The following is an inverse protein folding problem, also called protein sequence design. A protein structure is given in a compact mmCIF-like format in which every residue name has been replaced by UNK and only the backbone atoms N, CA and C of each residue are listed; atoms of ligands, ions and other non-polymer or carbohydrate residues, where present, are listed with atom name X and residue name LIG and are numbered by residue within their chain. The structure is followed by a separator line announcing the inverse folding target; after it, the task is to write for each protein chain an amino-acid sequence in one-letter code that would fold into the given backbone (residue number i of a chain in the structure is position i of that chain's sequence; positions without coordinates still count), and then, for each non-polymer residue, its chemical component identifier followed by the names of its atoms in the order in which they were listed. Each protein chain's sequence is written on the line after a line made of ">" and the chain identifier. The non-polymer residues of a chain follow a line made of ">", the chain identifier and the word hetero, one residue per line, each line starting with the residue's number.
data_IF_536162081121
#
_entry.id   IF_536162081121
#
_cell.length_a   1.000
_cell.length_b   1.000
_cell.length_c   1.000
_cell.angle_alpha   90.00
_cell.angle_beta   90.00
_cell.angle_gamma   90.00
#
_symmetry.space_group_name_H-M   'P 1'
#
loop_
_entity.id
_entity.type
_entity.pdbx_description
1 polymer ?
#
# COMPACT_ATOMS: atom_id res chain seq x y z
N UNK A 1 -18.23 23.15 5.96
CA UNK A 1 -17.66 22.16 5.54
C UNK A 1 -17.72 20.48 6.16
N UNK A 2 -19.42 20.46 6.87
CA UNK A 2 -19.47 18.97 7.66
C UNK A 2 -20.66 18.66 6.37
N UNK A 3 -21.55 18.94 5.48
CA UNK A 3 -22.51 18.10 4.35
C UNK A 3 -21.61 17.33 3.17
N UNK A 4 -20.28 17.83 3.12
CA UNK A 4 -19.63 16.60 2.26
C UNK A 4 -19.18 15.36 2.75
N UNK A 5 -18.86 15.19 4.14
CA UNK A 5 -18.31 14.07 4.55
C UNK A 5 -19.42 13.03 4.85
N UNK A 6 -20.72 13.39 5.33
CA UNK A 6 -21.90 12.60 5.03
C UNK A 6 -22.07 11.71 4.10
N UNK A 7 -22.45 12.27 2.57
CA UNK A 7 -22.65 11.87 1.77
C UNK A 7 -21.55 10.62 1.12
N UNK A 8 -20.65 11.04 1.41
CA UNK A 8 -19.16 9.79 0.90
C UNK A 8 -19.35 8.87 1.84
N UNK A 9 -19.68 8.79 3.12
CA UNK A 9 -20.17 7.62 4.16
C UNK A 9 -21.81 6.80 3.49
N UNK A 10 -22.27 7.36 3.05
CA UNK A 10 -23.48 7.09 2.76
C UNK A 10 -23.35 5.92 1.59
N UNK A 11 -22.29 6.71 0.29
CA UNK A 11 -22.51 6.02 -1.04
C UNK A 11 -21.65 4.85 -1.07
N UNK A 12 -20.37 4.88 0.03
CA UNK A 12 -20.04 3.33 0.76
C UNK A 12 -20.54 2.30 1.11
N UNK A 13 -21.54 3.03 1.97
CA UNK A 13 -22.00 1.41 2.44
C UNK A 13 -23.13 1.30 1.95
N UNK A 14 -23.34 1.87 0.90
CA UNK A 14 -24.59 1.21 -0.37
C UNK A 14 -24.11 0.38 -1.22
N UNK A 15 -23.04 0.52 -1.43
CA UNK A 15 -21.75 -0.23 -1.99
C UNK A 15 -21.42 -1.48 -2.28
N UNK A 16 -21.12 -2.04 -0.60
CA UNK A 16 -21.26 -2.83 0.28
C UNK A 16 -21.87 -3.81 0.57
N UNK A 17 -23.37 -3.10 0.54
CA UNK A 17 -24.36 -3.80 1.04
C UNK A 17 -24.86 -4.82 -0.48
N UNK A 18 -24.44 -4.22 -1.74
CA UNK A 18 -24.46 -5.04 -2.94
C UNK A 18 -23.54 -5.96 -3.02
N UNK A 19 -22.61 -5.87 -2.74
CA UNK A 19 -21.70 -6.86 -3.27
C UNK A 19 -21.88 -7.79 -2.19
N UNK A 20 -22.37 -7.82 -1.27
CA UNK A 20 -22.66 -8.99 -0.21
C UNK A 20 -24.18 -9.75 -0.49
N UNK A 21 -25.10 -9.25 -1.26
CA UNK A 21 -26.11 -9.78 -1.78
C UNK A 21 -25.90 -10.74 -3.07
N UNK A 22 -24.54 -10.45 -3.70
CA UNK A 22 -24.40 -11.21 -4.80
C UNK A 22 -23.71 -12.46 -4.85
N UNK A 23 -22.59 -11.99 -3.65
CA UNK A 23 -22.14 -13.34 -2.72
C UNK A 23 -22.70 -14.63 -2.56
N UNK A 24 -23.97 -14.39 -1.85
CA UNK A 24 -24.58 -14.91 -1.44
C UNK A 24 -25.52 -15.97 -2.34
N UNK A 25 -26.03 -15.27 -3.44
CA UNK A 25 -26.55 -15.86 -4.71
C UNK A 25 -25.97 -16.57 -5.10
N UNK A 26 -24.62 -16.17 -5.38
CA UNK A 26 -23.68 -17.36 -6.54
C UNK A 26 -23.11 -18.37 -5.47
N UNK A 27 -23.63 -18.47 -4.27
CA UNK A 27 -23.01 -20.13 -3.66
C UNK A 27 -24.02 -21.15 -3.54
N UNK A 28 -25.32 -20.18 -4.15
CA UNK A 28 -26.37 -21.32 -4.49
C UNK A 28 -26.44 -22.43 -5.51
N UNK A 29 -25.79 -22.10 -6.97
CA UNK A 29 -26.15 -22.63 -8.26
C UNK A 29 -24.21 -23.09 -8.54
N UNK A 30 -23.76 -23.56 -7.65
CA UNK A 30 -22.86 -24.48 -7.83
C UNK A 30 -21.75 -24.39 -9.33
N UNK A 31 -21.90 -22.67 -9.81
CA UNK A 31 -20.72 -22.98 -11.24
C UNK A 31 -19.69 -22.08 -10.86
N UNK A 32 -19.04 -23.06 -10.99
CA UNK A 32 -17.03 -22.23 -10.32
C UNK A 32 -16.58 -21.01 -11.00
N UNK A 33 -17.17 -21.02 -12.76
CA UNK A 33 -17.09 -19.82 -13.57
C UNK A 33 -17.45 -18.55 -13.15
N UNK A 34 -18.71 -18.35 -12.77
CA UNK A 34 -19.10 -17.22 -11.97
C UNK A 34 -18.28 -16.81 -10.87
N UNK A 35 -18.68 -17.96 -10.01
CA UNK A 35 -17.68 -17.73 -8.68
C UNK A 35 -16.34 -16.46 -8.97
N UNK A 36 -15.25 -17.09 -9.51
CA UNK A 36 -13.99 -16.92 -10.56
C UNK A 36 -13.99 -15.21 -10.74
N UNK A 37 -15.55 -14.80 -11.61
CA UNK A 37 -15.58 -13.92 -12.33
C UNK A 37 -16.27 -12.98 -11.11
N UNK A 38 -16.98 -13.45 -10.37
CA UNK A 38 -17.57 -12.03 -9.54
C UNK A 38 -16.43 -12.22 -8.22
N UNK A 39 -15.09 -12.61 -7.81
CA UNK A 39 -14.34 -12.71 -7.76
C UNK A 39 -12.92 -11.72 -8.04
N UNK A 40 -13.21 -12.16 -9.51
CA UNK A 40 -12.88 -10.96 -10.29
C UNK A 40 -13.45 -9.82 -10.48
N UNK A 41 -14.23 -9.32 -10.62
CA UNK A 41 -14.93 -7.88 -9.94
C UNK A 41 -14.64 -7.59 -8.88
N UNK A 42 -14.47 -7.95 -7.47
CA UNK A 42 -14.37 -7.83 -6.05
C UNK A 42 -13.01 -7.02 -6.39
N UNK A 43 -11.81 -8.03 -6.81
CA UNK A 43 -10.59 -8.18 -7.30
C UNK A 43 -10.18 -7.14 -7.51
N UNK A 44 -10.81 -6.38 -9.32
CA UNK A 44 -11.11 -5.41 -10.17
C UNK A 44 -11.51 -4.45 -9.23
N UNK A 45 -12.13 -4.14 -8.32
CA UNK A 45 -12.35 -2.86 -7.27
C UNK A 45 -11.62 -2.97 -6.56
N UNK A 46 -10.29 -3.98 -6.02
CA UNK A 46 -9.33 -3.46 -5.29
C UNK A 46 -8.22 -3.32 -5.87
N UNK A 47 -7.92 -3.51 -7.59
CA UNK A 47 -6.91 -3.41 -8.26
C UNK A 47 -6.53 -2.26 -9.20
N UNK A 48 -7.75 -1.22 -9.07
CA UNK A 48 -7.82 -0.26 -9.69
C UNK A 48 -7.81 1.13 -8.82
N UNK A 49 -7.14 0.99 -7.48
CA UNK A 49 -6.82 2.32 -6.55
C UNK A 49 -5.30 1.88 -6.57
N UNK A 50 -4.49 2.15 -7.71
CA UNK A 50 -3.05 2.69 -7.64
C UNK A 50 -2.66 3.97 -6.89
N UNK A 51 -3.43 3.26 -5.28
CA UNK A 51 -2.72 4.46 -4.13
C UNK A 51 -1.01 3.71 -3.91
N UNK A 52 -0.78 4.28 -4.70
CA UNK A 52 0.74 4.77 -4.44
C UNK A 52 0.46 5.42 -3.43
N UNK A 53 1.66 5.65 -2.23
CA UNK A 53 1.77 6.91 -1.01
C UNK A 53 2.62 7.69 -2.02
N UNK A 54 1.61 8.01 -3.12
CA UNK A 54 1.91 9.45 -3.64
C UNK A 54 2.07 10.60 -2.60
N UNK A 55 3.43 10.66 -1.87
CA UNK A 55 2.87 11.92 -1.44
C UNK A 55 2.91 12.67 -2.44
N UNK A 56 1.78 13.13 -3.01
CA UNK A 56 1.52 14.28 -3.30
C UNK A 56 2.10 15.35 -2.59
N UNK A 57 3.40 16.39 -3.25
CA UNK A 57 3.40 17.45 -2.98
C UNK A 57 2.41 17.98 -4.18
N UNK A 58 1.56 18.14 -3.99
CA UNK A 58 0.42 18.56 -4.37
C UNK A 58 0.68 20.26 -3.85
N UNK A 59 0.91 21.24 -4.58
CA UNK A 59 1.62 22.38 -4.67
C UNK A 59 0.00 22.77 -3.87
N UNK A 60 -0.36 22.42 -2.84
CA UNK A 60 -0.55 23.92 -1.55
C UNK A 60 1.01 24.21 -1.34
N UNK A 61 0.60 25.82 -1.93
CA UNK A 61 1.38 27.10 -1.92
C UNK A 61 1.47 27.03 -0.15
N UNK A 62 2.20 26.60 0.58
CA UNK A 62 2.17 26.56 1.79
C UNK A 62 3.50 27.84 1.69
N UNK A 63 2.20 29.27 2.00
CA UNK A 63 2.46 30.63 2.20
C UNK A 63 4.59 30.44 2.63
N UNK A 64 4.89 31.15 1.00
CA UNK A 64 6.46 31.38 1.46
C UNK A 64 6.35 32.39 2.70
N UNK A 65 6.26 31.54 3.93
CA UNK A 65 7.19 33.12 4.72
C UNK A 65 8.52 33.03 4.45
N UNK A 66 9.05 33.67 3.00
CA UNK A 66 9.72 34.65 3.35
C UNK A 66 10.11 35.64 4.69
N UNK A 67 11.37 34.76 5.17
CA UNK A 67 12.05 36.38 5.90
C UNK A 67 11.50 37.60 5.43
N UNK A 68 10.41 38.13 5.85
CA UNK A 68 10.07 39.55 5.44
C UNK A 68 11.34 40.39 5.36
N UNK A 69 12.21 40.71 4.74
CA UNK A 69 12.93 42.03 4.56
C UNK A 69 12.00 43.02 5.06
N UNK A 70 12.09 43.28 6.45
CA UNK A 70 11.71 44.55 6.91
C UNK A 70 12.99 45.78 7.25
N UNK A 71 13.58 46.40 6.53
CA UNK A 71 14.16 47.55 6.77
C UNK A 71 14.79 47.93 5.44
N UNK A 72 13.63 48.64 4.94
CA UNK A 72 13.61 49.69 4.11
C UNK A 72 12.58 50.41 3.90
N UNK A 73 12.91 51.54 4.87
CA UNK A 73 12.41 53.15 4.76
C UNK A 73 10.99 53.51 4.44
N UNK A 74 10.49 54.14 5.12
CA UNK A 74 9.16 54.89 4.67
C UNK A 74 7.98 55.39 6.23
N UNK A 75 8.53 56.69 6.93
CA UNK A 75 8.19 57.19 7.59
C UNK A 75 6.84 57.41 8.02
N UNK A 76 6.48 58.00 9.77
CA UNK A 76 5.32 58.28 10.58
C UNK A 76 5.16 57.41 11.43
N UNK A 77 5.50 57.88 12.67
CA UNK A 77 4.98 57.83 13.91
C UNK A 77 4.17 57.15 14.20
N UNK A 78 4.78 56.08 15.16
CA UNK A 78 4.28 55.57 16.57
C UNK A 78 5.48 54.84 17.42
N UNK A 79 6.38 55.62 17.63
CA UNK A 79 7.25 55.29 18.67
C UNK A 79 6.74 55.52 19.98
N UNK A 80 6.77 53.80 20.56
CA UNK A 80 6.63 53.66 21.99
C UNK A 80 7.71 54.26 23.17
N UNK A 81 7.43 55.04 24.63
CA UNK A 81 8.29 55.59 25.18
C UNK A 81 9.47 54.67 25.49
N UNK A 82 10.62 54.91 25.07
CA UNK A 82 12.14 54.80 25.69
C UNK A 82 13.33 55.42 25.34
N UNK A 83 12.93 56.92 24.57
CA UNK A 83 13.84 57.49 24.42
C UNK A 83 13.59 59.01 24.82
N UNK A 84 14.01 58.93 26.29
CA UNK A 84 13.97 60.03 27.53
C UNK A 84 15.67 60.28 27.96
N UNK A 85 16.47 59.64 27.57
CA UNK A 85 17.96 59.78 27.81
C UNK A 85 18.12 61.13 27.18
N UNK A 86 18.41 61.94 27.03
CA UNK A 86 18.34 63.02 26.32
C UNK A 86 20.03 63.03 25.62
N UNK A 87 19.85 63.16 24.48
CA UNK A 87 21.06 63.17 23.73
C UNK A 87 21.04 64.93 23.64
N UNK A 88 21.37 65.59 24.77
CA UNK A 88 21.84 66.90 25.03
C UNK A 88 23.39 66.88 24.46
N UNK A 89 23.29 67.30 23.60
CA UNK A 89 24.65 67.47 22.54
C UNK A 89 25.17 68.61 23.63
N UNK A 90 26.66 68.40 24.25
CA UNK A 90 26.84 69.11 25.34
C UNK A 90 28.02 70.56 24.17
N UNK A 91 27.15 71.14 24.38
CA UNK A 91 27.14 72.48 23.84
C UNK A 91 27.92 72.84 25.08
N UNK A 92 29.91 72.82 24.30
CA UNK A 92 30.88 73.03 25.76
C UNK A 92 30.41 73.33 26.75
N UNK A 93 30.35 73.22 27.90
CA UNK A 93 30.15 73.19 29.28
C UNK A 93 31.44 74.65 29.80
N UNK A 94 30.70 75.94 29.79
CA UNK A 94 31.26 77.06 30.56
C UNK A 94 32.39 76.41 31.64
N UNK A 95 33.26 76.66 31.11
CA UNK A 95 34.50 76.43 31.78
C UNK A 95 33.73 77.02 32.99
N UNK A 96 33.68 76.45 34.61
CA UNK A 96 33.26 76.97 35.30
C UNK A 96 34.40 77.42 36.03
N UNK A 97 35.24 78.58 35.10
CA UNK A 97 35.73 79.73 35.90
C UNK A 97 35.40 80.34 37.04
N UNK A 98 36.08 79.73 38.14
CA UNK A 98 35.84 80.95 39.32
C UNK A 98 36.88 82.30 39.38
N UNK A 99 36.65 82.82 38.45
CA UNK A 99 36.87 84.53 38.91
C UNK A 99 37.08 84.79 40.61
N UNK A 100 38.28 84.46 41.08
CA UNK A 100 39.13 84.40 42.52
C UNK A 100 38.75 86.11 42.34
N UNK A 101 39.51 87.20 41.84
CA UNK A 101 39.14 88.49 41.60
C UNK A 101 38.24 89.10 42.12
N UNK A 102 37.34 88.60 41.04
CA UNK A 102 35.73 89.18 41.32
C UNK A 102 35.15 88.52 42.29
N UNK A 103 35.82 87.34 42.86
CA UNK A 103 34.64 86.90 44.32
C UNK A 103 35.66 87.69 45.56
N UNK A 104 36.71 88.06 45.41
CA UNK A 104 37.32 88.76 46.70
C UNK A 104 36.73 90.21 47.15
N UNK A 105 36.73 90.85 45.43
CA UNK A 105 36.07 92.57 45.54
C UNK A 105 34.60 92.30 45.92
N UNK A 106 34.13 91.14 45.71
CA UNK A 106 32.49 90.80 45.84
C UNK A 106 32.41 91.20 47.82
N UNK A 107 33.27 90.27 48.56
CA UNK A 107 33.69 89.79 49.89
C UNK A 107 33.70 91.47 50.72
N UNK A 108 35.08 92.19 49.88
CA UNK A 108 35.31 93.16 50.68
C UNK A 108 34.30 94.44 50.17
N UNK A 109 33.25 94.27 49.38
CA UNK A 109 31.93 95.39 49.16
C UNK A 109 31.09 94.61 50.32
N UNK A 110 31.35 93.85 51.06
CA UNK A 110 30.05 93.09 52.02
C UNK A 110 30.79 93.43 53.36
N UNK A 111 31.79 94.15 53.33
CA UNK A 111 32.87 94.65 54.63
C UNK A 111 33.93 93.53 55.10
N UNK A 112 34.22 92.36 54.30
CA UNK A 112 34.99 91.25 54.87
C UNK A 112 36.48 91.93 54.71
N UNK A 113 36.95 92.32 55.13
CA UNK A 113 38.49 92.02 55.59
C UNK A 113 40.03 91.78 54.46
N UNK A 114 40.26 92.52 53.05
CA UNK A 114 41.09 91.82 51.98
C UNK A 114 41.72 90.56 52.50
N UNK A 115 42.46 90.04 53.44
CA UNK A 115 43.01 89.05 53.59
C UNK A 115 42.39 88.02 53.96
N UNK A 116 40.58 88.29 54.75
CA UNK A 116 40.07 87.67 55.50
C UNK A 116 39.29 86.56 53.81
N UNK A 117 38.55 88.39 53.21
CA UNK A 117 38.00 87.51 51.43
C UNK A 117 39.21 86.41 50.76
N UNK A 118 40.24 86.86 50.59
CA UNK A 118 41.76 85.57 50.06
C UNK A 118 41.51 84.35 50.51
N UNK A 119 41.83 84.34 51.63
CA UNK A 119 41.99 83.34 52.68
C UNK A 119 40.37 82.29 52.31
N UNK A 120 39.28 82.87 52.12
CA UNK A 120 37.92 82.25 52.05
C UNK A 120 38.24 82.08 50.42
N UNK A 121 38.50 82.54 49.71
CA UNK A 121 38.02 82.62 48.39
C UNK A 121 38.98 80.85 47.72
N UNK A 122 40.06 81.45 48.47
CA UNK A 122 41.54 80.08 48.63
C UNK A 122 40.56 78.42 48.65
N UNK A 123 40.10 79.07 49.98
CA UNK A 123 39.31 77.75 50.48
C UNK A 123 38.03 77.48 49.26
N UNK A 124 38.03 78.25 48.93
CA UNK A 124 36.36 77.57 48.35
C UNK A 124 37.02 76.80 46.67
N UNK A 125 38.42 77.98 46.03
CA UNK A 125 38.60 77.23 45.10
C UNK A 125 39.09 75.74 44.68
N UNK A 126 40.16 75.72 46.13
CA UNK A 126 40.98 74.75 46.61
C UNK A 126 39.93 73.17 46.65
N UNK A 127 38.01 73.86 47.46
CA UNK A 127 37.32 72.54 47.15
C UNK A 127 35.94 72.26 45.99
N UNK A 128 36.41 73.41 45.47
CA UNK A 128 36.04 73.21 43.78
C UNK A 128 36.49 72.77 43.07
N UNK A 129 37.62 72.92 42.89
CA UNK A 129 38.84 72.27 42.46
C UNK A 129 39.03 70.55 42.58
N UNK A 130 38.96 70.17 43.88
CA UNK A 130 39.11 68.67 44.42
C UNK A 130 37.49 68.16 43.67
N UNK A 131 36.96 68.86 43.78
CA UNK A 131 34.98 68.65 43.65
C UNK A 131 35.08 68.27 41.82
N UNK A 132 35.73 69.21 40.98
CA UNK A 132 35.76 68.55 39.76
C UNK A 132 36.87 67.79 39.43
N UNK A 133 38.10 67.30 40.23
CA UNK A 133 38.85 66.30 39.81
C UNK A 133 37.93 64.79 39.81
N UNK A 134 37.31 65.42 41.48
CA UNK A 134 36.76 63.75 41.87
C UNK A 134 35.55 63.42 40.96
N UNK A 135 34.74 64.48 40.38
CA UNK A 135 33.80 64.13 39.87
C UNK A 135 34.30 63.88 38.02
N UNK A 136 35.61 64.48 37.41
CA UNK A 136 36.05 63.96 36.29
C UNK A 136 36.62 62.86 36.30
N UNK A 137 37.17 62.16 37.68
CA UNK A 137 37.33 60.79 37.75
C UNK A 137 35.82 59.52 37.53
N UNK A 138 35.48 60.50 37.88
CA UNK A 138 34.20 59.26 37.79
C UNK A 138 33.40 59.44 36.56
N UNK A 139 33.82 60.31 35.36
CA UNK A 139 33.18 60.11 34.15
C UNK A 139 34.45 59.58 33.38
N UNK A 140 33.60 58.57 32.24
CA UNK A 140 34.69 58.43 31.38
C UNK A 140 35.05 58.89 30.21
N UNK A 141 36.32 59.21 29.59
CA UNK A 141 36.37 60.12 28.39
C UNK A 141 35.83 59.40 27.59
N UNK A 142 35.60 60.39 26.48
CA UNK A 142 34.33 60.39 24.90
C UNK A 142 35.57 58.88 24.38
N UNK A 143 36.35 59.39 24.35
CA UNK A 143 37.76 59.00 23.53
C UNK A 143 37.63 57.17 23.94
N UNK A 144 37.72 57.15 25.29
CA UNK A 144 37.64 55.56 26.25
C UNK A 144 36.73 54.82 25.95
N UNK A 145 35.88 55.61 26.11
CA UNK A 145 34.35 54.83 25.71
C UNK A 145 34.19 54.51 23.95
N UNK A 146 34.87 55.24 23.43
CA UNK A 146 34.95 54.70 22.14
C UNK A 146 35.72 53.96 21.30
N UNK A 147 36.86 54.05 22.58
CA UNK A 147 37.41 52.70 22.21
C UNK A 147 37.01 51.27 23.13
N UNK A 148 36.37 51.49 23.95
CA UNK A 148 35.45 50.09 24.69
C UNK A 148 34.04 49.71 23.55
N UNK A 149 33.65 50.52 23.45
CA UNK A 149 32.15 50.43 21.79
C UNK A 149 33.44 49.85 20.44
N UNK A 150 34.39 50.51 20.35
CA UNK A 150 34.60 49.60 19.11
C UNK A 150 35.23 48.01 19.02
N UNK A 151 35.91 48.42 20.40
CA UNK A 151 36.65 46.83 20.83
C UNK A 151 34.98 45.87 20.85
N UNK A 152 33.83 46.12 21.68
CA UNK A 152 32.84 45.78 21.41
C UNK A 152 32.29 45.32 19.94
N UNK A 153 32.08 46.03 19.05
CA UNK A 153 31.58 46.10 18.33
C UNK A 153 32.60 45.29 17.45
N UNK A 154 33.93 45.04 17.06
CA UNK A 154 34.80 43.85 16.76
C UNK A 154 34.47 42.50 17.13
N UNK A 155 34.42 41.96 18.57
CA UNK A 155 34.00 41.13 19.35
C UNK A 155 32.78 40.63 18.55
N UNK A 156 31.66 41.01 18.46
CA UNK A 156 30.46 41.33 18.09
C UNK A 156 30.35 40.59 16.80
N UNK A 157 31.21 41.57 16.00
CA UNK A 157 31.25 41.12 14.53
C UNK A 157 32.00 39.95 14.30
N UNK A 158 33.48 39.41 15.09
CA UNK A 158 33.71 38.03 15.25
C UNK A 158 32.38 36.91 15.91
N UNK A 159 32.36 37.14 17.19
CA UNK A 159 31.02 36.23 17.17
C UNK A 159 30.30 35.67 16.49
N UNK A 160 29.42 37.03 15.56
CA UNK A 160 28.55 36.68 14.61
C UNK A 160 29.13 36.22 13.25
N UNK A 161 30.00 36.17 12.53
CA UNK A 161 30.83 35.09 12.04
C UNK A 161 30.71 33.71 12.21
N UNK A 162 31.49 33.44 13.52
CA UNK A 162 31.64 31.92 13.93
C UNK A 162 30.38 31.45 13.95
N UNK A 163 29.15 31.80 14.23
CA UNK A 163 27.61 32.11 14.55
C UNK A 163 27.29 31.69 13.01
N UNK A 164 27.59 32.60 12.50
CA UNK A 164 27.29 32.25 10.58
C UNK A 164 28.09 31.11 10.30
N UNK A 165 29.35 30.88 10.50
CA UNK A 165 29.70 30.03 9.67
C UNK A 165 29.37 28.62 10.28
N UNK A 166 29.28 28.69 11.44
CA UNK A 166 29.18 26.76 11.95
C UNK A 166 27.83 26.71 11.55
N UNK A 167 26.54 27.91 11.72
CA UNK A 167 25.26 27.73 11.30
C UNK A 167 25.54 27.09 9.73
N UNK A 168 26.33 27.91 9.13
CA UNK A 168 26.29 27.48 7.66
C UNK A 168 26.80 25.92 7.52
N UNK A 169 27.80 25.46 7.98
CA UNK A 169 28.41 24.57 7.87
C UNK A 169 27.72 23.29 8.63
N UNK A 170 27.48 23.34 9.85
CA UNK A 170 26.01 22.24 10.09
C UNK A 170 24.75 22.17 9.01
N UNK A 171 24.52 23.08 8.53
CA UNK A 171 23.72 23.11 7.85
C UNK A 171 24.24 22.32 6.23
N UNK A 172 25.31 22.35 6.02
CA UNK A 172 25.82 21.90 4.40
C UNK A 172 25.80 20.52 5.00
N UNK A 173 26.01 20.16 6.15
CA UNK A 173 26.91 18.57 6.54
C UNK A 173 24.90 18.12 6.72
N UNK A 174 24.09 18.13 7.02
CA UNK A 174 22.80 18.22 7.23
C UNK A 174 22.22 17.82 6.08
N UNK A 175 22.48 18.64 5.21
CA UNK A 175 22.30 18.60 3.80
C UNK A 175 22.68 17.24 2.90
N UNK A 176 24.15 17.14 2.76
CA UNK A 176 25.14 16.01 2.33
C UNK A 176 23.96 15.01 3.50
N UNK A 177 24.10 14.63 4.51
CA UNK A 177 23.79 13.15 4.93
C UNK A 177 22.17 13.36 4.56
N UNK A 178 21.30 14.15 4.51
CA UNK A 178 19.86 14.01 3.65
C UNK A 178 19.93 13.67 2.34
N UNK A 179 20.55 13.77 1.56
CA UNK A 179 21.02 13.82 0.20
C UNK A 179 21.62 12.06 -0.09
N UNK A 180 22.32 11.69 0.90
CA UNK A 180 23.25 10.23 1.07
C UNK A 180 22.01 9.63 1.46
N UNK A 181 21.22 9.80 2.52
CA UNK A 181 20.03 8.79 2.75
C UNK A 181 18.83 8.95 1.60
N UNK A 182 19.00 10.09 1.27
CA UNK A 182 18.00 9.60 0.08
C UNK A 182 18.40 8.78 -1.04
N UNK A 183 19.81 8.42 -1.81
CA UNK A 183 20.09 7.90 -2.29
C UNK A 183 20.27 6.72 -1.72
N UNK A 184 20.55 6.22 -0.80
CA UNK A 184 20.77 4.96 0.14
C UNK A 184 19.06 4.28 0.13
N UNK A 185 18.17 5.05 0.32
CA UNK A 185 16.39 4.43 0.27
C UNK A 185 16.24 4.28 -0.90
N UNK A 186 16.49 5.15 -2.38
CA UNK A 186 16.12 4.90 -3.90
C UNK A 186 16.93 3.69 -4.19
N UNK A 187 18.22 3.26 -3.93
CA UNK A 187 18.77 1.97 -4.10
C UNK A 187 18.32 1.25 -3.44
N UNK A 188 17.90 1.04 -2.08
CA UNK A 188 17.20 0.10 -1.68
C UNK A 188 15.90 -0.31 -1.85
N UNK A 189 14.94 0.73 -2.27
CA UNK A 189 13.55 0.51 -2.52
C UNK A 189 14.18 -0.28 -4.50
N UNK A 190 15.15 -0.14 -5.26
CA UNK A 190 14.99 -0.78 -6.46
C UNK A 190 15.63 -1.81 -6.25
N UNK A 191 16.47 -2.50 -5.28
CA UNK A 191 16.95 -3.66 -4.85
C UNK A 191 15.59 -4.53 -4.83
N UNK A 192 15.14 -3.80 -3.56
CA UNK A 192 13.82 -4.52 -3.80
C UNK A 192 12.64 -4.88 -4.43
N UNK A 193 12.36 -4.08 -5.14
CA UNK A 193 11.90 -4.00 -6.40
C UNK A 193 12.37 -5.21 -7.36
N UNK A 194 13.44 -5.16 -7.83
CA UNK A 194 14.35 -6.10 -8.90
C UNK A 194 13.99 -7.41 -7.30
N UNK A 195 14.33 -7.80 -6.86
CA UNK A 195 14.17 -8.88 -5.82
C UNK A 195 12.59 -9.82 -6.04
N UNK A 196 11.66 -8.23 -5.32
CA UNK A 196 10.23 -9.12 -5.88
C UNK A 196 9.76 -9.66 -6.96
N UNK A 197 10.43 -8.73 -8.22
CA UNK A 197 9.88 -9.35 -9.62
C UNK A 197 10.57 -10.45 -10.09
N UNK A 198 12.19 -10.68 -9.85
CA UNK A 198 12.86 -12.08 -9.55
C UNK A 198 12.01 -13.18 -9.04
N UNK A 199 11.27 -12.70 -7.86
CA UNK A 199 10.54 -14.30 -7.03
C UNK A 199 9.41 -14.44 -7.71
N UNK A 200 8.43 -13.03 -8.08
CA UNK A 200 7.46 -13.50 -8.72
C UNK A 200 7.88 -14.37 -10.34
N UNK A 201 8.94 -13.69 -10.93
CA UNK A 201 8.60 -14.27 -12.51
C UNK A 201 9.27 -16.37 -11.96
N UNK A 202 10.17 -16.33 -11.01
CA UNK A 202 9.97 -18.16 -10.83
C UNK A 202 9.59 -18.58 -10.20
N UNK A 203 8.47 -17.59 -9.06
CA UNK A 203 6.84 -18.60 -9.47
C UNK A 203 6.16 -18.90 -10.12
N UNK A 204 6.12 -18.03 -11.02
CA UNK A 204 5.21 -17.97 -12.03
C UNK A 204 5.43 -19.14 -13.05
N UNK A 205 7.08 -19.24 -13.39
CA UNK A 205 7.85 -20.20 -14.24
C UNK A 205 7.62 -21.74 -13.61
N UNK A 206 7.52 -21.43 -12.14
CA UNK A 206 7.23 -23.23 -11.41
C UNK A 206 5.78 -23.43 -11.59
N UNK A 207 4.82 -22.46 -11.29
CA UNK A 207 3.12 -22.62 -11.49
C UNK A 207 3.01 -22.92 -13.09
N UNK A 208 3.36 -22.49 -14.27
CA UNK A 208 3.33 -23.40 -15.74
C UNK A 208 3.86 -24.31 -15.85
N UNK A 209 5.03 -24.76 -15.24
CA UNK A 209 5.40 -26.41 -15.14
C UNK A 209 4.57 -27.45 -14.37
N UNK A 210 4.26 -27.11 -13.05
CA UNK A 210 3.18 -27.48 -12.67
C UNK A 210 1.98 -27.73 -13.18
N UNK A 211 1.61 -26.89 -13.88
CA UNK A 211 -0.01 -26.96 -14.68
C UNK A 211 0.41 -27.64 -15.92
N UNK A 212 1.79 -27.47 -16.52
CA UNK A 212 1.75 -28.80 -17.88
C UNK A 212 1.90 -29.71 -17.37
N UNK A 213 2.79 -30.14 -16.18
CA UNK A 213 3.15 -32.11 -16.10
C UNK A 213 1.82 -32.17 -15.25
N UNK A 214 0.60 -31.54 -14.42
CA UNK A 214 -0.66 -32.14 -14.26
C UNK A 214 -1.62 -31.78 -15.74
N UNK A 215 -1.44 -31.16 -16.61
CA UNK A 215 -2.35 -31.67 -17.85
C UNK A 215 -1.56 -32.93 -18.43
N UNK A 216 -0.68 -32.82 -18.67
CA UNK A 216 -0.14 -34.19 -19.03
C UNK A 216 -0.61 -35.60 -18.32
N UNK A 217 -0.06 -35.45 -17.53
CA UNK A 217 -1.11 -36.48 -16.31
C UNK A 217 -2.52 -36.49 -16.75
N UNK A 218 -3.33 -35.76 -16.64
CA UNK A 218 -4.59 -36.07 -16.94
C UNK A 218 -4.95 -36.53 -18.25
N UNK A 219 -4.09 -35.27 -19.42
CA UNK A 219 -4.31 -36.60 -20.68
C UNK A 219 -3.81 -38.26 -20.84
N UNK A 220 -2.87 -38.25 -19.71
CA UNK A 220 -2.32 -39.49 -20.02
C UNK A 220 -3.50 -40.62 -19.66
N UNK A 221 -3.83 -40.34 -18.31
CA UNK A 221 -5.05 -40.78 -17.67
C UNK A 221 -5.89 -40.91 -18.32
N UNK A 222 -6.38 -40.33 -18.97
CA UNK A 222 -7.82 -40.02 -20.07
C UNK A 222 -7.85 -41.01 -21.64
N UNK A 223 -6.65 -40.75 -21.89
CA UNK A 223 -6.10 -41.73 -22.72
C UNK A 223 -6.12 -42.97 -22.35
N UNK A 224 -5.78 -43.15 -21.09
CA UNK A 224 -5.63 -44.62 -20.37
C UNK A 224 -6.63 -45.44 -20.97
N UNK A 225 -7.98 -44.47 -20.09
CA UNK A 225 -9.10 -44.86 -19.50
C UNK A 225 -9.72 -45.50 -20.57
N UNK A 226 -9.83 -44.17 -22.08
CA UNK A 226 -10.50 -44.22 -23.05
C UNK A 226 -9.92 -45.70 -23.60
N UNK A 227 -8.66 -46.23 -23.85
CA UNK A 227 -8.24 -47.55 -24.69
C UNK A 227 -8.61 -48.90 -23.98
N UNK A 228 -8.72 -48.90 -22.34
CA UNK A 228 -8.98 -49.94 -21.38
C UNK A 228 -10.98 -49.98 -21.60
N UNK A 229 -11.78 -48.68 -21.85
CA UNK A 229 -12.88 -48.92 -22.28
C UNK A 229 -13.13 -49.04 -23.49
N UNK A 230 -12.32 -48.95 -24.56
CA UNK A 230 -12.31 -49.60 -26.09
C UNK A 230 -12.27 -51.38 -25.93
N UNK A 231 -10.69 -51.51 -25.21
CA UNK A 231 -10.83 -52.92 -25.42
C UNK A 231 -11.84 -53.69 -24.71
N UNK A 232 -12.19 -53.17 -23.53
CA UNK A 232 -12.87 -54.25 -22.42
C UNK A 232 -14.52 -54.32 -23.44
N UNK A 233 -15.00 -53.19 -24.21
CA UNK A 233 -16.14 -53.27 -25.68
C UNK A 233 -15.56 -54.00 -26.73
N UNK A 234 -14.10 -54.27 -26.77
CA UNK A 234 -14.30 -55.05 -28.05
C UNK A 234 -13.99 -56.34 -27.30
N UNK A 235 -13.87 -57.06 -25.93
CA UNK A 235 -14.20 -58.21 -25.61
C UNK A 235 -15.10 -58.51 -25.34
N UNK A 236 -16.27 -57.75 -24.55
CA UNK A 236 -17.71 -57.66 -24.56
C UNK A 236 -18.32 -58.05 -26.06
N UNK A 237 -18.16 -57.65 -26.83
CA UNK A 237 -19.00 -57.98 -28.28
C UNK A 237 -18.31 -59.01 -29.05
N UNK A 238 -17.14 -60.07 -28.65
CA UNK A 238 -16.32 -61.24 -29.56
C UNK A 238 -17.18 -62.12 -27.70
N UNK A 239 -17.14 -61.85 -26.72
CA UNK A 239 -18.05 -62.96 -25.98
C UNK A 239 -19.44 -62.84 -26.71
N UNK A 240 -20.22 -61.70 -26.77
CA UNK A 240 -21.32 -61.69 -27.21
C UNK A 240 -21.69 -62.60 -28.95
N UNK A 241 -20.95 -62.59 -29.42
CA UNK A 241 -20.53 -63.32 -30.86
C UNK A 241 -20.39 -64.77 -30.76
N UNK A 242 -19.28 -65.50 -29.37
CA UNK A 242 -19.56 -66.49 -29.18
C UNK A 242 -20.59 -67.53 -28.61
N UNK A 243 -20.96 -66.22 -27.66
CA UNK A 243 -22.78 -66.95 -27.53
C UNK A 243 -23.80 -67.42 -28.37
N UNK A 244 -23.71 -65.77 -29.21
CA UNK A 244 -24.56 -66.30 -30.39
C UNK A 244 -24.71 -67.23 -31.35
N UNK A 245 -23.20 -67.24 -31.21
CA UNK A 245 -22.50 -69.02 -32.36
C UNK A 245 -22.95 -70.43 -31.44
N UNK A 246 -22.55 -70.29 -30.04
CA UNK A 246 -23.43 -71.10 -29.53
C UNK A 246 -24.71 -71.37 -29.39
N UNK A 247 -25.60 -70.28 -29.45
CA UNK A 247 -27.32 -70.33 -29.75
C UNK A 247 -27.57 -71.28 -30.83
N UNK A 248 -27.05 -70.42 -31.61
CA UNK A 248 -27.64 -71.24 -33.12
C UNK A 248 -26.94 -72.53 -33.47
N UNK A 249 -25.84 -72.80 -32.95
CA UNK A 249 -25.25 -73.93 -32.75
C UNK A 249 -25.99 -75.60 -32.29
N UNK A 250 -26.93 -74.43 -30.84
CA UNK A 250 -27.88 -75.49 -29.72
C UNK A 250 -29.15 -75.51 -31.11
N UNK A 251 -29.71 -74.17 -31.61
CA UNK A 251 -30.78 -74.13 -32.35
C UNK A 251 -30.87 -74.92 -33.52
N UNK A 252 -29.92 -75.32 -34.17
CA UNK A 252 -29.72 -76.09 -35.32
C UNK A 252 -29.78 -77.69 -34.85
N UNK A 253 -28.82 -77.68 -33.67
CA UNK A 253 -29.00 -79.44 -33.22
C UNK A 253 -30.26 -79.29 -32.77
N UNK A 254 -30.98 -78.62 -32.33
CA UNK A 254 -32.74 -78.93 -31.99
C UNK A 254 -33.38 -79.00 -32.86
N UNK A 255 -32.83 -78.13 -33.94
CA UNK A 255 -33.94 -78.39 -35.45
C UNK A 255 -33.92 -80.16 -35.87
N UNK A 256 -32.10 -80.37 -35.75
CA UNK A 256 -32.17 -81.90 -36.19
C UNK A 256 -32.75 -82.85 -35.26
N UNK A 257 -32.87 -82.73 -34.24
CA UNK A 257 -33.56 -83.25 -33.35
C UNK A 257 -34.72 -83.39 -33.48
N UNK A 258 -35.44 -82.29 -33.75
CA UNK A 258 -37.30 -82.18 -34.19
C UNK A 258 -37.34 -82.97 -35.52
N UNK A 259 -36.60 -82.82 -36.46
CA UNK A 259 -36.91 -83.31 -37.79
C UNK A 259 -36.92 -85.04 -37.63
N UNK A 260 -35.88 -85.43 -36.66
CA UNK A 260 -35.39 -86.59 -36.80
C UNK A 260 -36.73 -87.76 -36.11
N UNK A 261 -37.50 -86.59 -34.81
CA UNK A 261 -38.42 -87.30 -34.28
C UNK A 261 -39.65 -86.94 -34.90
N UNK A 262 -39.32 -86.28 -36.09
CA UNK A 262 -40.22 -86.06 -36.58
C UNK A 262 -40.83 -87.76 -38.16
N UNK A 263 -39.65 -87.62 -38.10
CA UNK A 263 -39.37 -88.63 -39.07
C UNK A 263 -39.85 -90.00 -38.67
N UNK A 264 -39.04 -90.51 -37.35
CA UNK A 264 -39.33 -91.47 -36.31
C UNK A 264 -41.24 -91.31 -36.39
N UNK A 265 -41.69 -90.42 -36.16
CA UNK A 265 -43.41 -90.18 -35.64
C UNK A 265 -43.91 -90.65 -36.76
N UNK A 266 -43.59 -89.93 -38.03
CA UNK A 266 -44.21 -90.84 -39.64
C UNK A 266 -43.79 -92.28 -39.81
N UNK A 267 -42.50 -92.97 -39.58
CA UNK A 267 -42.58 -94.07 -39.56
C UNK A 267 -43.46 -95.27 -38.68
N UNK A 268 -43.93 -94.83 -37.74
CA UNK A 268 -44.54 -94.98 -36.40
C UNK A 268 -46.02 -94.98 -36.84
N UNK A 269 -46.45 -94.13 -37.26
CA UNK A 269 -47.78 -93.86 -37.79
C UNK A 269 -48.13 -94.62 -39.18
N UNK A 270 -47.46 -94.55 -39.68
CA UNK A 270 -47.54 -96.07 -40.77
C UNK A 270 -47.53 -97.51 -40.67
N UNK A 271 -46.71 -97.72 -39.79
CA UNK A 271 -46.82 -98.85 -38.97
C UNK A 271 -47.91 -99.19 -38.59
N UNK A 272 -48.49 -98.15 -37.40
CA UNK A 272 -49.57 -98.17 -36.82
C UNK A 272 -51.23 -98.35 -38.06
N UNK A 273 -51.16 -98.03 -38.75
CA UNK A 273 -51.92 -97.93 -40.34
C UNK A 273 -51.95 -98.99 -41.07
N UNK A 274 -50.81 -99.57 -41.03
CA UNK A 274 -50.53 -101.04 -41.65
C UNK A 274 -50.86 -102.12 -40.66
N UNK A 275 -50.64 -102.37 -39.28
CA UNK A 275 -51.57 -103.19 -38.16
C UNK A 275 -52.89 -103.19 -38.41
N UNK A 276 -53.49 -101.87 -38.48
CA UNK A 276 -54.85 -101.45 -38.28
C UNK A 276 -55.34 -102.11 -39.55
N UNK A 277 -55.35 -102.00 -40.89
CA UNK A 277 -56.03 -102.38 -41.67
C UNK A 277 -55.68 -104.17 -41.78
N UNK A 278 -54.13 -104.53 -41.73
CA UNK A 278 -54.56 -105.88 -41.20
C UNK A 278 -55.47 -106.77 -40.61
N UNK A 279 -55.36 -106.23 -38.93
CA UNK A 279 -56.55 -106.65 -37.96
C UNK A 279 -57.88 -106.73 -38.51
N UNK A 280 -57.94 -105.41 -39.23
CA UNK A 280 -59.59 -105.41 -40.08
C UNK A 280 -59.75 -106.53 -41.01
N UNK A 281 -58.82 -106.55 -41.90
CA UNK A 281 -59.26 -107.41 -43.02
C UNK A 281 -59.37 -108.89 -42.47
N UNK A 282 -57.93 -109.02 -41.50
CA UNK A 282 -58.27 -110.50 -40.74
C UNK A 282 -59.52 -110.42 -39.61
N UNK A 283 -60.19 -109.94 -39.30
CA UNK A 283 -61.44 -109.76 -38.86
C UNK A 283 -62.93 -109.83 -39.77
N UNK A 284 -62.72 -108.92 -40.51
CA UNK A 284 -63.31 -109.52 -41.83
C UNK A 284 -63.53 -110.77 -42.81
N UNK A 285 -62.36 -111.24 -42.70
CA UNK A 285 -62.09 -112.63 -43.33
C UNK A 285 -62.82 -113.55 -42.02
N UNK A 286 -62.43 -113.91 -40.88
CA UNK A 286 -62.84 -114.46 -40.16
C UNK A 286 -64.60 -114.29 -39.72
N UNK A 287 -65.12 -113.33 -39.88
CA UNK A 287 -66.57 -112.74 -40.25
C UNK A 287 -67.04 -113.76 -40.91
N UNK A 288 -66.63 -113.74 -42.21
CA UNK A 288 -67.21 -114.27 -43.91
C UNK A 288 -67.04 -115.78 -43.76
N UNK A 289 -65.85 -116.25 -42.74
CA UNK A 289 -65.50 -117.95 -42.31
C UNK A 289 -67.05 -118.26 -41.27
N UNK A 290 -67.12 -117.88 -40.59
CA UNK A 290 -68.32 -118.24 -39.54
C UNK A 290 -69.33 -118.01 -40.25
N UNK A 291 -69.92 -117.00 -41.05
CA UNK A 291 -71.07 -116.73 -41.55
C UNK A 291 -71.34 -118.14 -42.92
N UNK A 292 -70.25 -118.75 -43.34
CA UNK A 292 -69.97 -119.68 -44.22
C UNK A 292 -70.27 -120.78 -43.24
N UNK A 293 -70.03 -120.92 -42.27
CA UNK A 293 -70.30 -122.59 -41.33
C UNK A 293 -71.62 -122.62 -40.75
N UNK A 294 -72.05 -120.93 -40.44
CA UNK A 294 -73.62 -121.29 -40.16
C UNK A 294 -74.71 -121.07 -40.72
N UNK A 295 -74.80 -121.15 -42.03
CA UNK A 295 -75.75 -120.77 -43.29
C UNK A 295 -75.42 -122.55 -43.67
#
# INVERSE_FOLDING_TARGET
>A
MAARRSAILFSRNCATRSSSLNLLNGLASGDSSAAVSAARLAFSTSSSSSVQPQIQVESREFLSSKPKDCLASGDSSAAVSAAAFLSAKPKGRPACHLDTLALVRRLEGQGVPSKQAEAITAAIAEVLNDSLDIGSQSFVARVEMQKAEMVQDSNFGKFKSEVKNSQEHHFSLLQRETEKLRVDIDKLQSELRSLLQRETEKFRVDLDKLRSESRYEIDKVTAGQRLDLNLERGRMRDELANQNAETTNLTNKLDKEIHTLRAHLEMTKYDIVKWCVATLVALSSAGIAVLRIMM
#
